data_IF_909266371366
#
_entry.id   IF_909266371366
#
_cell.length_a   1.000
_cell.length_b   1.000
_cell.length_c   1.000
_cell.angle_alpha   90.00
_cell.angle_beta   90.00
_cell.angle_gamma   90.00
#
_symmetry.space_group_name_H-M   'P 1'
#
loop_
_entity.id
_entity.type
_entity.pdbx_description
1 polymer ?
#
# COMPACT_ATOMS: atom_id res chain seq x y z
N UNK A 1 29.83 -6.35 -69.05
CA UNK A 1 28.49 -6.74 -68.29
C UNK A 1 28.66 -7.72 -67.20
N UNK A 2 29.09 -6.80 -66.69
CA UNK A 2 29.12 -7.89 -65.07
C UNK A 2 27.89 -7.57 -63.90
N UNK A 3 26.98 -8.80 -64.09
CA UNK A 3 26.08 -8.66 -62.81
C UNK A 3 26.72 -8.94 -61.17
N UNK A 4 26.97 -8.66 -60.37
CA UNK A 4 27.37 -8.36 -59.13
C UNK A 4 26.53 -8.62 -58.34
N UNK A 5 25.82 -9.95 -58.12
CA UNK A 5 24.77 -10.16 -56.98
C UNK A 5 25.23 -10.08 -55.46
N UNK A 6 24.59 -9.23 -54.84
CA UNK A 6 24.86 -9.40 -53.54
C UNK A 6 24.05 -10.35 -52.55
N UNK A 7 24.88 -11.34 -52.17
CA UNK A 7 24.22 -12.05 -50.71
C UNK A 7 24.22 -11.79 -49.95
N UNK A 8 23.01 -11.68 -49.49
CA UNK A 8 22.16 -11.14 -47.48
C UNK A 8 22.78 -12.82 -47.36
N UNK A 9 23.90 -12.51 -46.01
CA UNK A 9 23.97 -13.45 -44.76
C UNK A 9 23.03 -13.15 -44.15
N UNK A 10 22.02 -14.03 -44.00
CA UNK A 10 20.96 -13.80 -42.57
C UNK A 10 21.91 -14.44 -41.79
N UNK A 11 22.66 -13.60 -40.57
CA UNK A 11 23.50 -14.35 -39.26
C UNK A 11 22.18 -14.55 -38.37
N UNK A 12 21.51 -16.20 -38.20
CA UNK A 12 20.63 -16.41 -37.63
C UNK A 12 21.81 -16.39 -35.89
N UNK A 13 21.87 -15.66 -35.11
CA UNK A 13 22.29 -15.60 -34.00
C UNK A 13 21.58 -16.29 -33.26
N UNK A 14 22.15 -18.04 -32.74
CA UNK A 14 21.83 -18.78 -32.01
C UNK A 14 21.96 -18.62 -30.56
N UNK A 15 20.47 -18.09 -30.29
CA UNK A 15 20.28 -17.41 -29.08
C UNK A 15 19.94 -18.95 -28.41
N UNK A 16 20.62 -19.18 -27.11
CA UNK A 16 20.80 -20.44 -26.54
C UNK A 16 19.73 -20.03 -25.68
N UNK A 17 19.08 -21.30 -25.18
CA UNK A 17 17.94 -21.43 -24.42
C UNK A 17 17.68 -20.43 -23.80
N UNK A 18 16.55 -19.88 -23.10
CA UNK A 18 16.53 -18.59 -22.29
C UNK A 18 16.78 -19.31 -20.85
N UNK A 19 16.82 -18.77 -20.23
CA UNK A 19 17.07 -19.15 -18.76
C UNK A 19 15.65 -19.79 -17.76
N UNK A 20 15.04 -20.76 -17.56
CA UNK A 20 14.05 -20.95 -17.23
C UNK A 20 13.89 -20.31 -15.73
N UNK A 21 12.59 -19.56 -15.89
CA UNK A 21 12.10 -18.71 -14.90
C UNK A 21 11.04 -19.33 -13.96
N UNK A 22 10.69 -19.80 -12.83
CA UNK A 22 9.90 -19.98 -12.34
C UNK A 22 8.86 -19.21 -12.27
N UNK A 23 7.66 -19.84 -12.83
CA UNK A 23 6.30 -19.32 -12.75
C UNK A 23 6.04 -19.19 -11.23
N UNK A 24 5.49 -17.77 -10.65
CA UNK A 24 5.25 -17.86 -9.61
C UNK A 24 3.39 -18.04 -9.43
N UNK A 25 3.03 -18.32 -8.24
CA UNK A 25 0.93 -18.82 -8.04
C UNK A 25 0.55 -17.88 -9.10
N UNK A 26 1.05 -16.53 -9.12
CA UNK A 26 0.02 -15.29 -10.05
C UNK A 26 0.42 -15.66 -11.56
N UNK A 27 1.32 -16.66 -12.05
CA UNK A 27 0.69 -16.94 -13.12
C UNK A 27 -0.01 -17.15 -13.87
N UNK A 28 -0.88 -16.54 -14.34
CA UNK A 28 -1.82 -16.87 -15.67
C UNK A 28 -1.32 -16.46 -17.30
N UNK A 29 -1.36 -17.60 -17.71
CA UNK A 29 -0.78 -18.03 -18.84
C UNK A 29 -1.60 -17.23 -20.19
N UNK A 30 -2.81 -17.05 -19.96
CA UNK A 30 -3.87 -16.22 -20.84
C UNK A 30 -3.54 -14.61 -20.76
N UNK A 31 -3.39 -14.25 -19.92
CA UNK A 31 -3.34 -12.59 -19.59
C UNK A 31 -2.53 -12.36 -20.55
N UNK A 32 -2.94 -11.20 -21.46
CA UNK A 32 -2.41 -10.51 -22.22
C UNK A 32 -1.39 -9.45 -21.98
N UNK A 33 -1.29 -8.92 -20.97
CA UNK A 33 -0.32 -8.44 -20.38
C UNK A 33 0.46 -8.79 -19.24
N UNK A 34 1.72 -8.54 -18.35
CA UNK A 34 2.39 -9.18 -17.53
C UNK A 34 1.28 -8.64 -16.26
N UNK A 35 1.61 -9.53 -15.45
CA UNK A 35 0.85 -8.91 -13.45
C UNK A 35 1.40 -7.55 -13.52
N UNK A 36 2.95 -7.33 -13.54
CA UNK A 36 3.40 -6.07 -13.28
C UNK A 36 2.58 -4.75 -14.52
N UNK A 37 2.61 -5.09 -15.56
CA UNK A 37 1.37 -4.27 -16.57
C UNK A 37 0.14 -4.29 -16.43
N UNK A 38 -0.40 -4.86 -15.76
CA UNK A 38 -2.02 -5.26 -15.13
C UNK A 38 -2.14 -3.95 -14.23
N UNK A 39 -0.96 -3.95 -13.33
CA UNK A 39 -0.42 -3.26 -12.06
C UNK A 39 -0.85 -2.07 -12.43
N UNK A 40 0.19 -1.21 -13.15
CA UNK A 40 0.66 -0.32 -13.83
C UNK A 40 -0.95 -0.01 -14.05
N UNK A 41 -1.42 -0.36 -15.16
CA UNK A 41 -2.56 0.02 -15.80
C UNK A 41 -3.92 0.30 -14.77
N UNK A 42 -4.30 -0.12 -13.82
CA UNK A 42 -4.75 -0.31 -12.57
C UNK A 42 -4.45 1.07 -12.09
N UNK A 43 -3.08 1.42 -11.81
CA UNK A 43 -2.83 2.89 -11.55
C UNK A 43 -2.99 3.62 -12.04
N UNK A 44 -2.69 3.96 -13.09
CA UNK A 44 -3.03 4.84 -13.94
C UNK A 44 -4.38 5.24 -14.50
N UNK A 45 -5.45 4.42 -14.15
CA UNK A 45 -6.67 4.16 -14.55
C UNK A 45 -7.53 3.72 -13.21
N UNK A 46 -7.28 4.70 -12.25
CA UNK A 46 -7.86 4.89 -11.20
C UNK A 46 -9.15 6.05 -11.29
N UNK A 47 -10.29 5.36 -11.07
CA UNK A 47 -11.63 6.28 -11.32
C UNK A 47 -11.49 7.17 -10.01
N UNK A 48 -11.44 8.07 -10.20
CA UNK A 48 -11.84 9.36 -8.72
C UNK A 48 -13.02 8.57 -8.13
N UNK A 49 -14.40 8.77 -8.59
CA UNK A 49 -15.35 8.74 -8.32
C UNK A 49 -15.94 6.94 -8.25
N UNK A 50 -15.08 5.87 -8.20
CA UNK A 50 -15.42 4.49 -7.91
C UNK A 50 -15.74 4.37 -6.51
N UNK A 51 -16.96 3.74 -6.39
CA UNK A 51 -17.30 3.15 -5.12
C UNK A 51 -16.48 2.62 -3.95
N UNK A 52 -16.00 3.18 -2.80
CA UNK A 52 -15.84 2.59 -1.82
C UNK A 52 -16.30 1.97 -0.71
N UNK A 53 -15.46 1.00 -0.09
CA UNK A 53 -16.08 0.28 0.83
C UNK A 53 -16.48 1.55 2.07
N UNK A 54 -17.89 1.28 2.87
CA UNK A 54 -18.17 2.29 3.82
C UNK A 54 -17.32 2.54 4.85
N UNK A 55 -16.67 1.22 5.68
CA UNK A 55 -15.88 1.12 6.56
C UNK A 55 -14.10 2.45 6.12
N UNK A 56 -13.96 1.83 4.72
CA UNK A 56 -12.56 2.71 4.23
C UNK A 56 -13.28 4.37 3.98
N UNK A 57 -14.47 4.51 3.80
CA UNK A 57 -15.17 5.74 3.54
C UNK A 57 -14.51 6.52 5.44
N UNK A 58 -15.71 5.99 6.74
CA UNK A 58 -15.40 6.35 7.70
C UNK A 58 -13.89 6.46 8.89
N UNK A 59 -12.67 5.42 7.82
CA UNK A 59 -12.09 5.38 8.30
C UNK A 59 -10.90 6.75 7.45
N UNK A 60 -11.35 6.73 6.59
CA UNK A 60 -10.43 8.51 5.41
C UNK A 60 -11.32 9.55 6.75
N UNK A 61 -12.21 9.44 6.79
CA UNK A 61 -13.17 10.54 7.78
C UNK A 61 -12.79 10.93 8.94
N UNK A 62 -11.62 10.26 9.38
CA UNK A 62 -10.82 10.29 10.94
C UNK A 62 -11.74 9.71 11.71
N UNK A 63 -12.55 9.39 11.60
CA UNK A 63 -13.75 8.21 12.83
C UNK A 63 -13.08 8.00 13.48
N UNK A 64 -12.82 6.85 12.75
CA UNK A 64 -12.07 5.37 13.36
C UNK A 64 -11.07 4.46 12.76
N UNK A 65 -11.20 3.03 13.01
CA UNK A 65 -9.86 2.13 11.99
C UNK A 65 -11.03 1.76 11.44
N UNK A 66 -10.80 0.83 10.28
CA UNK A 66 -11.46 0.23 9.53
C UNK A 66 -11.86 -1.28 10.19
N UNK A 67 -11.62 -1.49 11.44
CA UNK A 67 -11.96 -2.66 11.92
C UNK A 67 -12.86 -2.14 13.30
N UNK A 68 -12.79 -0.91 13.78
CA UNK A 68 -13.90 -0.04 14.47
C UNK A 68 -14.99 0.18 13.51
N UNK A 69 -15.05 0.62 12.48
CA UNK A 69 -16.11 1.27 11.58
C UNK A 69 -16.63 -0.03 11.21
N UNK A 70 -16.29 -1.51 11.34
CA UNK A 70 -16.73 -2.97 10.74
C UNK A 70 -18.19 -3.07 11.84
N UNK A 71 -17.48 -3.19 13.44
CA UNK A 71 -18.38 -2.89 14.62
C UNK A 71 -19.22 -1.72 14.75
N UNK A 72 -18.91 -0.65 14.19
CA UNK A 72 -19.81 0.90 14.18
C UNK A 72 -21.05 0.43 12.96
N UNK A 73 -20.96 -0.29 11.98
CA UNK A 73 -21.72 -0.94 11.33
C UNK A 73 -22.44 -1.66 11.29
N UNK A 74 -22.40 -2.57 11.98
CA UNK A 74 -22.66 -4.12 12.56
C UNK A 74 -23.73 -3.45 13.69
N UNK A 75 -23.22 -2.23 14.81
CA UNK A 75 -23.88 -1.76 15.78
C UNK A 75 -25.08 -1.26 15.41
N UNK A 76 -25.10 -0.92 13.88
CA UNK A 76 -26.42 -0.05 13.77
C UNK A 76 -26.24 1.81 13.60
N UNK A 77 -25.37 2.51 14.18
CA UNK A 77 -25.04 3.42 14.32
C UNK A 77 -24.71 4.43 13.05
N UNK A 78 -24.70 4.12 11.64
CA UNK A 78 -24.16 4.88 11.02
C UNK A 78 -25.13 4.85 9.93
N UNK A 79 -25.95 5.78 8.98
CA UNK A 79 -26.65 6.16 8.04
C UNK A 79 -25.90 6.21 6.93
N UNK A 80 -26.83 5.70 5.94
CA UNK A 80 -26.57 5.70 4.38
C UNK A 80 -27.53 6.70 4.00
N UNK A 81 -27.65 7.81 3.21
CA UNK A 81 -28.84 8.56 2.48
C UNK A 81 -29.83 8.26 3.66
N UNK A 82 -29.65 8.60 4.72
CA UNK A 82 -31.00 8.48 5.53
C UNK A 82 -31.39 7.01 6.26
N UNK A 83 -30.83 6.51 5.48
CA UNK A 83 -30.99 4.31 6.05
C UNK A 83 -30.13 3.99 6.84
N UNK A 84 -30.14 3.51 7.95
CA UNK A 84 -28.99 2.99 8.72
C UNK A 84 -28.54 1.58 7.94
N UNK A 85 -27.17 1.69 7.99
CA UNK A 85 -26.67 0.41 7.44
C UNK A 85 -25.96 -0.44 8.57
N UNK A 86 -26.33 -1.79 8.18
CA UNK A 86 -25.93 -3.26 9.12
C UNK A 86 -24.67 -3.40 8.42
N UNK A 87 -25.12 -3.82 6.70
CA UNK A 87 -23.86 -5.09 6.19
C UNK A 87 -22.78 -4.44 5.93
N UNK A 88 -21.99 -5.61 6.58
CA UNK A 88 -20.42 -5.59 6.35
C UNK A 88 -20.56 -5.24 4.59
N UNK A 89 -18.96 -4.78 3.93
CA UNK A 89 -18.64 -4.83 2.64
C UNK A 89 -19.58 -3.64 2.10
N UNK A 90 -20.83 -2.89 2.12
CA UNK A 90 -21.25 -1.74 1.91
C UNK A 90 -20.52 -0.55 1.14
N UNK A 91 -20.57 -0.52 -0.15
CA UNK A 91 -20.03 0.80 -0.99
C UNK A 91 -20.67 1.71 -0.82
N UNK A 92 -20.37 3.15 -0.61
CA UNK A 92 -20.33 4.31 -1.18
C UNK A 92 -20.10 5.11 -1.86
N UNK A 93 -20.89 6.19 -2.13
CA UNK A 93 -20.21 6.80 -3.82
C UNK A 93 -19.77 8.27 -2.96
N UNK A 94 -19.00 8.95 -3.34
CA UNK A 94 -18.19 10.60 -2.72
C UNK A 94 -19.71 11.43 -2.63
N UNK A 95 -20.91 11.18 -3.19
CA UNK A 95 -22.20 11.82 -3.61
C UNK A 95 -23.27 11.33 -2.38
N UNK A 96 -22.61 10.50 -1.59
CA UNK A 96 -23.50 9.95 -0.65
C UNK A 96 -23.19 10.89 0.26
N UNK A 97 -24.45 10.59 1.76
CA UNK A 97 -24.37 11.13 2.79
C UNK A 97 -24.64 9.85 3.92
N UNK A 98 -22.92 10.52 4.63
CA UNK A 98 -23.12 9.57 5.72
C UNK A 98 -23.59 10.17 6.78
N UNK A 99 -23.60 9.61 7.99
CA UNK A 99 -23.95 10.05 9.52
C UNK A 99 -23.27 9.12 10.41
N UNK A 100 -22.67 9.11 10.86
CA UNK A 100 -22.48 8.72 12.21
C UNK A 100 -23.19 9.04 13.41
N UNK A 101 -23.51 8.55 14.42
CA UNK A 101 -24.44 8.59 15.43
C UNK A 101 -25.22 10.05 15.18
N UNK A 102 -25.98 10.30 13.98
CA UNK A 102 -26.93 11.44 13.36
C UNK A 102 -25.59 13.01 12.58
N UNK A 103 -24.08 12.27 13.05
CA UNK A 103 -23.61 13.53 12.68
C UNK A 103 -22.90 13.43 11.37
N UNK A 104 -23.34 13.98 10.51
CA UNK A 104 -22.65 14.17 9.24
C UNK A 104 -21.16 13.97 8.94
N UNK A 105 -20.62 12.93 8.32
CA UNK A 105 -19.34 12.59 8.01
C UNK A 105 -18.79 13.32 6.88
N UNK A 106 -17.91 13.75 7.12
CA UNK A 106 -16.96 14.49 5.80
C UNK A 106 -15.70 13.82 5.43
N UNK A 107 -14.99 13.97 4.83
CA UNK A 107 -13.75 13.39 3.98
C UNK A 107 -12.55 14.30 5.00
N UNK A 108 -11.07 13.62 5.63
CA UNK A 108 -10.36 14.68 5.77
C UNK A 108 -9.51 15.24 4.94
N UNK A 109 -8.77 16.12 5.15
CA UNK A 109 -7.55 16.61 4.15
C UNK A 109 -6.58 15.28 4.00
N UNK A 110 -5.81 14.93 3.47
CA UNK A 110 -4.23 14.47 3.46
C UNK A 110 -3.83 14.96 3.53
N UNK A 111 -2.69 14.31 4.91
CA UNK A 111 -1.91 14.89 5.54
C UNK A 111 -0.56 13.93 5.59
N UNK A 112 0.72 14.09 5.54
CA UNK A 112 1.79 13.36 4.97
C UNK A 112 2.80 14.05 6.17
N UNK A 113 3.06 13.12 7.18
CA UNK A 113 4.43 13.63 8.10
C UNK A 113 5.77 12.75 7.98
N UNK A 114 6.77 13.53 7.65
CA UNK A 114 8.41 12.37 7.72
C UNK A 114 8.72 12.52 9.34
N UNK A 115 9.17 11.81 9.81
CA UNK A 115 9.76 11.64 11.03
C UNK A 115 11.02 11.17 10.94
N UNK A 116 12.00 11.61 11.56
CA UNK A 116 13.60 10.54 11.57
C UNK A 116 13.36 9.94 12.47
N UNK A 117 12.40 8.55 13.03
CA UNK A 117 11.97 7.76 14.08
C UNK A 117 13.67 7.39 14.88
N UNK A 118 13.67 8.01 15.78
CA UNK A 118 14.88 7.55 17.28
C UNK A 118 14.62 6.38 17.50
N UNK A 119 15.27 6.02 18.31
CA UNK A 119 16.13 4.38 19.18
C UNK A 119 14.54 4.72 20.13
N UNK A 120 14.57 3.45 20.47
CA UNK A 120 13.22 3.27 21.65
C UNK A 120 12.13 3.55 21.77
N UNK A 121 11.38 4.02 20.12
CA UNK A 121 9.96 4.07 20.30
C UNK A 121 10.07 3.09 18.81
N UNK A 122 8.61 2.47 19.48
CA UNK A 122 7.88 1.34 18.50
C UNK A 122 6.80 1.97 17.94
N UNK A 123 6.70 1.44 16.46
CA UNK A 123 5.93 1.19 15.14
C UNK A 123 4.62 0.90 15.30
N UNK A 124 3.84 1.46 16.06
CA UNK A 124 2.19 1.29 15.98
C UNK A 124 2.00 2.13 16.32
N UNK A 125 0.47 2.59 16.10
CA UNK A 125 -0.68 3.41 16.75
C UNK A 125 -1.25 3.11 18.61
N UNK A 126 -1.17 2.05 18.68
CA UNK A 126 -1.83 1.25 19.84
C UNK A 126 -0.49 0.66 20.38
N UNK A 127 -0.37 0.19 21.54
CA UNK A 127 0.39 -0.43 22.04
C UNK A 127 0.54 -1.37 23.65
N UNK A 128 -0.11 -2.44 23.85
CA UNK A 128 -0.79 -2.99 24.85
C UNK A 128 -0.22 -3.11 26.30
N UNK A 129 1.12 -2.78 25.40
CA UNK A 129 2.86 -3.05 26.68
C UNK A 129 3.06 -1.47 27.02
N UNK A 130 1.79 -0.95 26.65
CA UNK A 130 2.23 1.00 27.20
C UNK A 130 3.68 1.10 27.15
N UNK A 131 4.45 1.08 25.74
CA UNK A 131 5.84 1.74 25.69
C UNK A 131 6.05 2.74 24.52
N UNK A 132 6.80 3.61 24.60
CA UNK A 132 6.73 4.92 23.89
C UNK A 132 6.40 4.11 22.10
N UNK A 133 5.67 4.92 21.78
CA UNK A 133 5.40 4.94 20.08
C UNK A 133 5.48 5.95 19.34
N UNK A 134 5.46 5.51 18.56
CA UNK A 134 5.81 7.03 17.26
C UNK A 134 4.88 7.94 17.52
N UNK A 135 3.96 7.37 17.67
CA UNK A 135 2.72 8.48 17.68
C UNK A 135 2.78 9.06 18.91
N UNK A 136 3.19 9.19 20.63
CA UNK A 136 3.83 10.33 21.22
C UNK A 136 4.66 11.36 20.32
N UNK A 137 5.79 11.01 19.24
CA UNK A 137 6.30 12.51 18.59
C UNK A 137 5.80 12.98 17.55
N UNK A 138 4.33 12.69 16.96
CA UNK A 138 3.68 13.07 15.98
C UNK A 138 2.09 13.80 16.60
N UNK A 139 1.72 13.95 17.66
CA UNK A 139 0.82 14.51 18.74
C UNK A 139 0.74 15.54 18.32
N UNK A 140 1.48 16.37 17.71
CA UNK A 140 1.17 17.90 17.86
C UNK A 140 1.59 18.01 15.74
N UNK A 141 1.62 17.12 15.24
CA UNK A 141 1.75 17.46 14.06
C UNK A 141 0.65 17.58 12.73
N UNK A 142 -0.86 17.06 13.74
CA UNK A 142 -1.94 18.35 13.14
C UNK A 142 -3.52 17.66 13.64
N UNK A 143 -4.67 17.71 13.91
CA UNK A 143 -5.60 17.02 14.18
C UNK A 143 -5.86 15.96 13.41
N UNK A 144 -5.96 15.34 12.14
CA UNK A 144 -6.22 14.22 11.69
C UNK A 144 -5.64 13.21 11.55
N UNK A 145 -6.24 11.88 11.75
CA UNK A 145 -5.80 10.43 12.59
C UNK A 145 -5.04 9.84 11.34
N UNK A 146 -3.39 10.21 11.52
CA UNK A 146 -2.50 10.20 10.70
C UNK A 146 -2.04 8.44 11.75
N UNK A 147 -1.26 7.43 10.79
CA UNK A 147 -0.56 6.36 10.96
C UNK A 147 0.37 5.78 10.51
N UNK A 148 1.67 5.23 10.92
CA UNK A 148 3.11 4.94 10.25
C UNK A 148 2.57 4.02 8.70
N UNK A 149 3.57 4.72 8.14
CA UNK A 149 3.51 3.70 6.77
C UNK A 149 4.48 2.68 6.65
N UNK A 150 4.89 1.45 7.09
CA UNK A 150 5.37 0.64 6.92
C UNK A 150 5.98 0.27 8.56
N UNK A 151 6.99 -0.02 8.60
CA UNK A 151 7.58 -0.22 10.02
C UNK A 151 9.35 0.06 10.34
N UNK A 152 9.47 0.21 11.33
CA UNK A 152 10.81 0.18 11.21
C UNK A 152 10.84 -0.19 12.92
N UNK A 153 11.82 -1.07 13.44
CA UNK A 153 11.90 -1.90 14.82
C UNK A 153 12.26 -0.66 15.67
N UNK A 154 12.11 -0.77 16.81
CA UNK A 154 12.24 -0.28 18.45
C UNK A 154 13.79 0.77 17.92
N UNK A 155 14.71 -0.07 17.63
CA UNK A 155 15.91 0.09 17.98
C UNK A 155 16.39 1.31 16.28
N UNK A 156 15.88 0.85 15.13
CA UNK A 156 16.20 0.94 14.23
C UNK A 156 15.77 2.83 14.18
N UNK A 157 16.71 3.85 13.58
CA UNK A 157 16.35 4.81 13.19
C UNK A 157 15.93 4.87 11.83
N UNK A 158 15.17 6.04 11.61
CA UNK A 158 15.23 6.81 10.28
C UNK A 158 14.09 7.34 9.82
N UNK A 159 14.11 7.27 8.84
CA UNK A 159 12.86 7.81 7.48
C UNK A 159 11.72 6.87 7.83
N UNK A 160 10.74 7.58 8.35
CA UNK A 160 8.98 6.67 8.91
C UNK A 160 8.39 7.70 8.19
N UNK A 161 7.46 7.32 7.20
CA UNK A 161 6.31 8.51 6.63
C UNK A 161 5.11 7.86 7.45
N UNK A 162 4.13 9.32 7.93
CA UNK A 162 2.70 8.87 9.06
C UNK A 162 1.77 9.50 7.64
N UNK A 163 0.66 9.03 7.93
CA UNK A 163 -0.30 10.01 6.97
C UNK A 163 -1.66 9.10 7.17
N UNK A 164 -2.66 10.21 6.57
CA UNK A 164 -3.81 9.24 6.53
C UNK A 164 -4.62 9.08 5.43
N UNK A 165 -3.53 8.76 4.42
CA UNK A 165 -3.58 8.57 3.11
C UNK A 165 -3.97 6.89 2.87
N UNK A 166 -4.60 6.05 3.25
CA UNK A 166 -4.91 4.42 2.91
C UNK A 166 -4.19 4.30 1.84
N UNK A 167 -4.67 5.42 0.68
CA UNK A 167 -4.11 4.35 -0.45
C UNK A 167 -2.47 4.24 -0.95
N UNK A 168 -2.13 5.39 -0.40
CA UNK A 168 -0.64 5.67 -0.57
C UNK A 168 0.03 4.57 0.04
N UNK A 169 -0.29 4.56 1.55
CA UNK A 169 -0.01 3.61 2.00
C UNK A 169 0.35 2.31 2.14
N UNK A 170 -1.40 1.94 1.42
CA UNK A 170 -1.38 0.60 0.40
C UNK A 170 -0.26 0.64 -0.66
N UNK A 171 -0.08 1.46 -1.69
CA UNK A 171 0.59 1.50 -2.69
C UNK A 171 2.01 1.04 -2.61
N UNK A 172 2.47 1.80 -0.93
CA UNK A 172 3.73 1.87 -0.65
C UNK A 172 4.11 0.54 -0.12
N UNK A 173 3.16 -0.55 0.72
CA UNK A 173 3.46 -1.32 1.55
C UNK A 173 3.32 -2.74 1.44
N UNK A 174 1.76 -2.62 0.87
CA UNK A 174 1.15 -4.02 0.38
C UNK A 174 2.22 -4.47 -0.67
N UNK A 175 2.16 -6.51 -0.84
CA UNK A 175 2.81 -7.26 -1.58
C UNK A 175 2.24 -6.88 -2.97
N UNK A 176 0.80 -6.64 -3.18
CA UNK A 176 0.15 -6.65 -4.27
C UNK A 176 1.01 -5.89 -5.41
N UNK A 177 1.46 -4.55 -5.01
CA UNK A 177 2.18 -3.51 -5.64
C UNK A 177 3.66 -3.65 -6.26
N UNK A 178 4.33 -5.02 -5.96
CA UNK A 178 5.47 -5.75 -6.25
C UNK A 178 6.60 -4.48 -6.07
N UNK A 179 6.47 -3.67 -4.93
CA UNK A 179 7.70 -2.91 -4.11
C UNK A 179 9.04 -3.69 -3.78
N UNK A 180 9.80 -3.34 -4.24
CA UNK A 180 11.16 -3.95 -3.82
C UNK A 180 11.91 -3.41 -2.89
N UNK A 181 12.14 -4.42 -1.93
CA UNK A 181 12.81 -3.84 -0.91
C UNK A 181 14.24 -4.28 -1.17
N UNK A 182 15.34 -3.08 -0.94
CA UNK A 182 16.95 -3.17 -0.72
C UNK A 182 17.39 -3.31 -0.29
N UNK A 183 18.58 -4.15 0.70
CA UNK A 183 18.94 -3.89 2.15
C UNK A 183 20.38 -3.88 1.61
N UNK A 184 20.89 -2.68 2.23
CA UNK A 184 22.49 -2.42 2.15
C UNK A 184 23.24 -3.24 3.42
N UNK A 185 23.83 -3.79 3.48
CA UNK A 185 24.85 -4.50 5.17
C UNK A 185 25.94 -4.30 5.17
N UNK A 186 26.61 -3.84 6.20
CA UNK A 186 27.89 -3.90 6.25
C UNK A 186 28.33 -4.73 7.44
N UNK A 187 29.01 -5.81 7.05
CA UNK A 187 29.51 -7.03 7.88
C UNK A 187 30.99 -6.79 8.41
N UNK A 188 31.71 -7.60 9.53
CA UNK A 188 32.34 -7.29 10.04
C UNK A 188 33.45 -8.37 9.67
N UNK A 189 33.02 -9.42 8.72
CA UNK A 189 33.97 -10.46 8.05
C UNK A 189 33.27 -10.02 6.66
N UNK A 190 34.11 -10.67 5.61
CA UNK A 190 34.21 -11.21 4.20
C UNK A 190 32.82 -12.47 4.51
N UNK A 191 31.90 -12.63 3.39
CA UNK A 191 30.74 -13.54 2.95
C UNK A 191 31.74 -14.55 1.94
N UNK A 192 31.89 -15.73 2.43
CA UNK A 192 32.21 -16.59 1.40
C UNK A 192 30.92 -17.14 0.78
N UNK A 193 31.36 -17.89 -0.28
CA UNK A 193 30.23 -18.16 -1.32
C UNK A 193 29.09 -19.29 -0.20
N UNK A 194 29.42 -19.77 0.34
CA UNK A 194 28.70 -21.17 1.09
C UNK A 194 27.55 -20.00 2.06
N UNK A 195 28.22 -18.95 2.73
CA UNK A 195 27.31 -17.91 3.37
C UNK A 195 25.83 -17.62 2.43
N UNK A 196 26.30 -17.82 1.19
CA UNK A 196 25.48 -16.59 0.22
C UNK A 196 23.90 -17.86 -0.21
N UNK A 197 24.11 -19.03 0.26
CA UNK A 197 22.86 -19.86 -0.44
C UNK A 197 22.06 -20.09 1.54
#
# INVERSE_FOLDING_TARGET
SGNSGRSYGSSYQNRGPRPFHPHTDDYDPNAKYSHKKQIEYKLENIDPDAPIRLNKYLANAGICSRREADEFIQAGVITLNGTVVTELGTKVKRSDEVHFHDQKVSLERKVYVILNKPKNYVTTVDDPQQRHTVMDLVKDAGKERIYPVGRLDRNTTGVLLLTNDGELASKLTHPQYLKKKVYHAYLDKNVSAPDLD
#
